data_IF_674492776301
#
_entry.id   IF_674492776301
#
_cell.length_a   1.000
_cell.length_b   1.000
_cell.length_c   1.000
_cell.angle_alpha   90.00
_cell.angle_beta   90.00
_cell.angle_gamma   90.00
#
_symmetry.space_group_name_H-M   'P 1'
#
loop_
_entity.id
_entity.type
_entity.pdbx_description
1 polymer ?
#
# COMPACT_ATOMS: atom_id res chain seq x y z
N UNK A 1 -2.82 -30.49 -43.34
CA UNK A 1 -2.12 -30.25 -41.86
C UNK A 1 -1.84 -29.19 -41.63
N UNK A 2 -3.28 -27.97 -40.81
CA UNK A 2 -2.55 -26.50 -40.49
C UNK A 2 -1.99 -26.88 -38.77
N UNK A 3 -0.69 -26.53 -38.91
CA UNK A 3 0.38 -25.84 -37.72
C UNK A 3 -0.78 -24.67 -37.38
N UNK A 4 -1.52 -25.43 -36.44
CA UNK A 4 -2.26 -23.87 -35.77
C UNK A 4 -1.32 -23.79 -35.00
N UNK A 5 -0.08 -22.62 -34.99
CA UNK A 5 0.18 -21.34 -33.94
C UNK A 5 -0.39 -20.64 -33.43
N UNK A 6 -0.71 -21.19 -32.62
CA UNK A 6 -1.67 -20.19 -31.26
C UNK A 6 -0.86 -19.31 -30.67
N UNK A 7 -0.19 -18.28 -31.55
CA UNK A 7 0.69 -17.45 -30.65
C UNK A 7 -0.34 -17.43 -29.03
N UNK A 8 0.25 -18.34 -28.03
CA UNK A 8 -0.28 -17.17 -26.40
C UNK A 8 -0.32 -16.10 -26.89
N UNK A 9 -1.46 -15.04 -26.87
CA UNK A 9 -1.32 -13.81 -26.58
C UNK A 9 -0.94 -14.10 -24.92
N UNK A 10 -0.01 -13.18 -24.52
CA UNK A 10 0.20 -13.02 -23.13
C UNK A 10 -1.21 -12.01 -22.65
N UNK A 11 -2.32 -12.63 -21.83
CA UNK A 11 -3.15 -11.75 -21.37
C UNK A 11 -2.73 -11.35 -20.07
N UNK A 12 -3.12 -9.92 -20.16
CA UNK A 12 -2.56 -9.01 -19.75
C UNK A 12 -3.04 -9.01 -18.01
N UNK A 13 -2.05 -8.95 -17.17
CA UNK A 13 -2.46 -9.05 -15.86
C UNK A 13 -3.03 -8.24 -15.38
N UNK A 14 -3.76 -8.63 -14.07
CA UNK A 14 -4.45 -7.48 -13.13
C UNK A 14 -3.39 -6.40 -12.59
N UNK A 15 -1.96 -6.66 -12.63
CA UNK A 15 -0.96 -5.82 -12.27
C UNK A 15 -1.12 -4.38 -13.15
N UNK A 16 -1.15 -5.36 -14.64
CA UNK A 16 -0.62 -4.27 -16.09
C UNK A 16 -1.69 -3.77 -16.27
N UNK A 17 -3.04 -3.90 -16.27
CA UNK A 17 -4.10 -3.14 -16.17
C UNK A 17 -4.06 -2.14 -15.00
N UNK A 18 -3.66 -2.39 -13.83
CA UNK A 18 -3.57 -1.15 -13.03
C UNK A 18 -2.69 -0.39 -13.16
N UNK A 19 -1.43 -0.63 -13.41
CA UNK A 19 -0.43 0.61 -13.96
C UNK A 19 -0.69 1.16 -15.01
N UNK A 20 -1.40 0.87 -16.24
CA UNK A 20 -1.72 2.03 -16.93
C UNK A 20 -2.94 2.79 -16.10
N UNK A 21 -3.66 2.81 -15.35
CA UNK A 21 -4.53 3.21 -15.15
C UNK A 21 -3.75 4.65 -13.62
N UNK A 22 -2.74 3.93 -13.40
CA UNK A 22 -2.73 4.54 -11.87
C UNK A 22 -0.66 5.66 -12.35
N UNK A 23 -0.17 4.82 -13.86
CA UNK A 23 0.99 5.21 -13.76
C UNK A 23 1.77 5.29 -13.08
N UNK A 24 2.00 5.02 -11.66
CA UNK A 24 2.99 4.53 -10.49
C UNK A 24 1.99 5.17 -8.89
N UNK A 25 2.72 4.12 -8.28
CA UNK A 25 2.24 4.09 -7.33
C UNK A 25 2.28 4.91 -6.15
N UNK A 26 1.91 5.74 -5.28
CA UNK A 26 2.09 7.11 -4.46
C UNK A 26 0.83 6.44 -3.01
N UNK A 27 1.41 6.22 -2.15
CA UNK A 27 1.08 6.29 -0.75
C UNK A 27 -0.58 6.89 -0.27
N UNK A 28 -0.84 8.10 -0.85
CA UNK A 28 -2.47 8.52 -1.12
C UNK A 28 -3.11 7.52 -1.59
N UNK A 29 -2.60 6.95 -2.71
CA UNK A 29 -3.76 5.93 -3.46
C UNK A 29 -3.71 4.69 -2.90
N UNK A 30 -3.42 4.49 -1.63
CA UNK A 30 -3.25 3.26 -1.02
C UNK A 30 -5.12 2.81 -0.58
N UNK A 31 -5.58 3.49 -0.34
CA UNK A 31 -7.33 3.25 -0.48
C UNK A 31 -8.03 3.29 -1.62
N UNK A 32 -7.67 3.66 -2.59
CA UNK A 32 -8.31 3.14 -3.97
C UNK A 32 -7.93 1.71 -4.83
N UNK A 33 -6.34 1.68 -4.18
CA UNK A 33 -5.71 0.44 -4.80
C UNK A 33 -6.50 -0.76 -3.97
N UNK A 34 -6.74 -0.52 -2.78
CA UNK A 34 -7.26 -1.46 -2.02
C UNK A 34 -8.92 -1.95 -2.08
N UNK A 35 -9.01 -1.16 -2.72
CA UNK A 35 -10.72 -1.27 -3.39
C UNK A 35 -10.96 -1.71 -4.63
N UNK A 36 -10.14 -1.63 -5.31
CA UNK A 36 -9.67 -2.34 -6.83
C UNK A 36 -8.99 -3.25 -5.76
N UNK A 37 -8.60 -4.14 -5.28
CA UNK A 37 -7.56 -5.35 -4.86
C UNK A 37 -9.10 -5.94 -4.36
N UNK A 38 -9.69 -5.23 -3.63
CA UNK A 38 -11.21 -5.94 -3.05
C UNK A 38 -12.11 -6.16 -4.29
N UNK A 39 -12.41 -5.48 -5.28
CA UNK A 39 -13.08 -5.78 -5.82
C UNK A 39 -13.01 -6.96 -6.74
N UNK A 40 -11.52 -6.84 -7.60
CA UNK A 40 -10.93 -8.03 -8.70
C UNK A 40 -11.09 -9.15 -7.70
N UNK A 41 -10.73 -9.39 -6.30
CA UNK A 41 -10.49 -10.79 -5.52
C UNK A 41 -11.65 -10.94 -5.40
N UNK A 42 -12.71 -9.97 -5.76
CA UNK A 42 -14.05 -11.00 -5.17
C UNK A 42 -15.00 -11.06 -7.09
N UNK A 43 -14.46 -10.80 -8.08
CA UNK A 43 -14.47 -11.08 -9.51
C UNK A 43 -13.84 -12.50 -9.28
N UNK A 44 -12.76 -12.59 -9.18
CA UNK A 44 -11.81 -14.24 -8.87
C UNK A 44 -12.97 -15.34 -7.90
N UNK A 45 -13.30 -14.70 -7.21
CA UNK A 45 -13.99 -15.74 -6.47
C UNK A 45 -15.39 -16.15 -6.57
N UNK A 46 -16.00 -15.08 -7.06
CA UNK A 46 -17.61 -14.74 -7.44
C UNK A 46 -18.18 -16.65 -7.59
N UNK A 47 -17.87 -17.30 -8.12
CA UNK A 47 -18.20 -19.02 -8.51
C UNK A 47 -18.19 -19.69 -7.26
N UNK A 48 -16.94 -19.81 -6.59
CA UNK A 48 -16.54 -20.62 -5.37
C UNK A 48 -17.48 -20.25 -4.28
N UNK A 49 -17.87 -18.77 -4.00
CA UNK A 49 -18.56 -18.41 -3.21
C UNK A 49 -19.82 -19.57 -2.41
N UNK A 50 -20.60 -20.16 -3.52
CA UNK A 50 -21.35 -21.30 -3.69
C UNK A 50 -21.33 -22.30 -2.62
N UNK A 51 -19.82 -22.90 -3.24
CA UNK A 51 -19.14 -23.76 -2.34
C UNK A 51 -18.44 -23.52 -1.25
N UNK A 52 -18.34 -22.40 -0.67
CA UNK A 52 -17.84 -22.12 0.78
C UNK A 52 -18.66 -21.95 1.87
N UNK A 53 -18.12 -21.89 2.93
CA UNK A 53 -19.19 -21.39 4.20
C UNK A 53 -19.04 -20.12 4.35
N UNK A 54 -19.80 -19.04 5.27
CA UNK A 54 -19.63 -17.87 5.07
C UNK A 54 -18.47 -17.34 5.63
N UNK A 55 -17.72 -18.09 6.65
CA UNK A 55 -16.46 -17.39 7.19
C UNK A 55 -15.37 -17.77 6.59
N UNK A 56 -15.15 -18.93 5.59
CA UNK A 56 -14.60 -19.48 4.48
C UNK A 56 -14.52 -18.37 3.50
N UNK A 57 -15.40 -17.77 3.51
CA UNK A 57 -15.88 -16.83 2.22
C UNK A 57 -15.09 -15.60 2.20
N UNK A 58 -14.92 -14.92 3.70
CA UNK A 58 -14.20 -13.83 4.06
C UNK A 58 -12.71 -13.82 4.26
N UNK A 59 -12.09 -15.21 4.39
CA UNK A 59 -11.00 -16.08 4.69
C UNK A 59 -10.56 -16.17 3.18
N UNK A 60 -11.55 -16.74 2.36
CA UNK A 60 -10.61 -16.47 1.00
C UNK A 60 -10.55 -15.41 -0.11
N UNK A 61 -11.18 -14.47 0.33
CA UNK A 61 -11.42 -13.08 -0.20
C UNK A 61 -10.33 -12.58 0.59
N UNK A 62 -10.27 -12.45 1.70
CA UNK A 62 -9.00 -11.48 2.25
C UNK A 62 -7.18 -11.92 1.78
N UNK A 63 -7.84 -13.62 1.86
CA UNK A 63 -6.24 -14.30 1.32
C UNK A 63 -5.67 -14.16 -0.32
N UNK A 64 -6.92 -13.85 -1.25
CA UNK A 64 -6.83 -13.82 -2.12
C UNK A 64 -6.22 -12.38 -2.64
N UNK A 65 -7.25 -10.94 -2.11
CA UNK A 65 -6.41 -9.79 -1.94
C UNK A 65 -5.16 -9.54 -1.75
N UNK A 66 -4.33 -10.53 -1.03
CA UNK A 66 -3.09 -10.07 -0.39
C UNK A 66 -1.94 -10.83 -1.94
N UNK A 67 -2.99 -11.98 -2.27
CA UNK A 67 -2.36 -12.60 -3.09
C UNK A 67 -2.26 -11.75 -4.30
N UNK A 68 -2.97 -11.55 -4.82
CA UNK A 68 -3.43 -10.53 -5.64
C UNK A 68 -2.11 -9.18 -5.73
N UNK A 69 -2.35 -8.20 -4.50
CA UNK A 69 -1.00 -7.26 -4.25
C UNK A 69 0.51 -7.74 -4.14
N UNK A 70 0.75 -9.07 -3.90
CA UNK A 70 1.87 -9.79 -4.29
C UNK A 70 2.43 -9.58 -5.86
N UNK A 71 1.13 -9.80 -6.93
CA UNK A 71 1.72 -9.83 -8.37
C UNK A 71 1.97 -8.53 -8.76
N UNK A 72 1.97 -7.11 -7.62
CA UNK A 72 1.60 -5.65 -8.41
C UNK A 72 2.82 -5.34 -8.34
N UNK A 73 3.61 -5.52 -9.72
CA UNK A 73 5.16 -4.75 -9.37
C UNK A 73 5.48 -3.34 -9.54
N UNK A 74 4.48 -2.46 -10.09
CA UNK A 74 4.00 -1.30 -9.56
C UNK A 74 4.14 -0.88 -8.37
N UNK A 75 4.02 -1.20 -7.08
CA UNK A 75 4.02 -1.09 -5.69
C UNK A 75 5.27 -1.73 -5.25
N UNK A 76 6.02 -1.27 -5.01
CA UNK A 76 7.38 -1.25 -3.54
C UNK A 76 7.15 -2.06 -2.85
N UNK A 77 7.80 -3.10 -2.63
CA UNK A 77 7.64 -4.70 -1.90
C UNK A 77 7.24 -3.83 -0.71
N UNK A 78 8.03 -2.93 -0.20
CA UNK A 78 7.89 -3.00 1.06
C UNK A 78 6.44 -1.61 1.67
N UNK A 79 5.52 -1.47 0.70
CA UNK A 79 4.43 -0.88 0.81
C UNK A 79 3.58 -1.29 0.70
N UNK A 80 3.31 -2.72 -0.33
CA UNK A 80 2.62 -3.64 -0.14
C UNK A 80 1.55 -3.90 0.50
N UNK A 81 2.09 -4.56 2.21
CA UNK A 81 1.70 -4.40 3.26
C UNK A 81 0.64 -3.57 4.11
N UNK A 82 0.97 -2.43 3.33
CA UNK A 82 0.52 -0.94 3.97
C UNK A 82 -1.24 -0.97 2.78
N UNK A 83 -0.93 -1.59 2.14
CA UNK A 83 -2.39 -1.39 1.05
C UNK A 83 -3.73 -2.69 1.86
N UNK A 84 -3.43 -3.68 2.88
CA UNK A 84 -4.23 -4.23 3.63
C UNK A 84 -4.47 -3.52 4.82
N UNK A 85 -4.16 -2.45 5.53
CA UNK A 85 -4.55 -1.59 6.59
C UNK A 85 -5.78 -0.86 6.45
N UNK A 86 -6.25 -1.29 7.71
CA UNK A 86 -7.72 0.05 8.20
C UNK A 86 -6.92 0.66 8.05
N UNK A 87 -5.76 1.67 9.18
CA UNK A 87 -6.01 2.61 8.98
C UNK A 87 -4.12 2.92 8.76
N UNK A 88 -3.76 3.89 8.14
CA UNK A 88 -2.36 4.37 8.30
C UNK A 88 -1.13 4.78 9.45
N UNK A 89 -2.19 5.51 10.42
CA UNK A 89 -1.37 5.63 11.58
C UNK A 89 -1.47 4.79 12.60
N UNK A 90 -2.39 3.86 12.68
CA UNK A 90 -2.37 2.54 13.45
C UNK A 90 -1.71 1.29 12.98
N UNK A 91 -1.67 1.44 11.83
CA UNK A 91 -0.37 -0.05 10.97
C UNK A 91 -1.86 -0.99 11.13
N UNK A 92 -3.33 -1.08 11.86
CA UNK A 92 -3.63 -2.04 12.39
C UNK A 92 -4.36 -2.54 10.51
N UNK A 93 -3.76 -4.40 10.60
CA UNK A 93 -4.92 -4.76 9.51
C UNK A 93 -5.71 -4.84 8.93
N UNK A 94 -6.47 -4.85 7.92
CA UNK A 94 -7.84 -4.96 7.62
C UNK A 94 -8.47 -6.51 8.31
N UNK A 95 -9.40 -6.98 9.18
CA UNK A 95 -9.79 -8.32 9.41
C UNK A 95 -10.58 -8.40 7.71
N UNK A 96 -10.80 -10.07 7.88
CA UNK A 96 -11.37 -10.75 6.75
C UNK A 96 -12.68 -10.03 6.70
N UNK A 97 -13.70 -9.63 7.99
CA UNK A 97 -15.14 -9.49 8.44
C UNK A 97 -15.16 -8.12 8.06
N UNK A 98 -14.26 -7.08 8.01
CA UNK A 98 -14.19 -5.92 7.27
C UNK A 98 -14.13 -5.78 5.79
N UNK A 99 -13.00 -6.33 5.43
CA UNK A 99 -12.70 -6.87 4.08
C UNK A 99 -14.32 -7.50 3.51
N UNK A 100 -14.58 -8.00 3.74
CA UNK A 100 -16.28 -8.74 3.15
C UNK A 100 -17.22 -7.49 3.11
N UNK A 101 -17.06 -6.97 3.99
CA UNK A 101 -18.01 -5.30 4.47
C UNK A 101 -17.39 -4.31 3.60
N UNK A 102 -16.30 -3.92 3.28
CA UNK A 102 -16.34 -3.40 2.35
C UNK A 102 -16.37 -3.71 0.63
N UNK A 103 -16.09 -4.78 0.51
CA UNK A 103 -16.21 -5.17 -1.10
C UNK A 103 -17.86 -5.78 -0.91
N UNK A 104 -19.00 -5.83 -0.05
CA UNK A 104 -19.53 -6.01 -0.64
C UNK A 104 -20.76 -4.50 -0.88
N UNK A 105 -20.17 -3.36 -0.53
CA UNK A 105 -20.44 -2.16 -0.43
C UNK A 105 -19.70 -1.31 -1.89
N UNK A 106 -18.85 -2.23 -2.45
CA UNK A 106 -18.47 -1.00 -3.98
C UNK A 106 -18.93 -0.93 -4.83
N UNK A 107 -19.70 -2.18 -5.53
CA UNK A 107 -20.86 -2.23 -6.35
C UNK A 107 -21.70 -1.12 -6.07
N UNK A 108 -22.37 -0.99 -5.03
CA UNK A 108 -23.47 -0.29 -4.54
C UNK A 108 -23.48 0.94 -3.96
N UNK A 109 -22.06 1.18 -3.89
CA UNK A 109 -21.22 2.95 -4.12
C UNK A 109 -21.54 3.50 -4.81
N UNK A 110 -20.37 2.48 -6.03
CA UNK A 110 -20.42 2.87 -7.44
C UNK A 110 -21.69 3.35 -8.23
N UNK A 111 -22.87 2.19 -7.79
CA UNK A 111 -23.98 2.55 -8.58
C UNK A 111 -25.32 3.49 -8.19
N UNK A 112 -24.48 3.91 -6.79
CA UNK A 112 -25.54 5.24 -6.28
C UNK A 112 -25.40 6.40 -6.11
N UNK A 113 -23.73 6.53 -6.25
CA UNK A 113 -22.85 7.78 -5.73
C UNK A 113 -21.62 8.13 -7.21
N UNK A 114 -21.43 7.36 -7.78
CA UNK A 114 -20.93 7.49 -9.33
C UNK A 114 -21.63 7.65 -10.31
N UNK A 115 -22.28 6.77 -10.86
CA UNK A 115 -23.44 6.02 -11.60
C UNK A 115 -24.07 7.33 -12.28
N UNK A 116 -25.01 7.99 -11.31
CA UNK A 116 -26.01 8.92 -11.31
C UNK A 116 -25.18 10.16 -11.71
N UNK A 117 -24.20 10.66 -11.23
CA UNK A 117 -23.47 11.90 -11.81
C UNK A 117 -22.41 11.92 -12.93
N UNK A 118 -21.77 10.70 -12.99
CA UNK A 118 -21.64 11.04 -14.96
C UNK A 118 -21.98 10.55 -15.63
N UNK A 119 -23.64 10.15 -15.41
CA UNK A 119 -24.38 10.06 -16.86
C UNK A 119 -24.75 11.60 -17.63
N UNK A 120 -24.34 12.88 -17.10
CA UNK A 120 -24.12 13.78 -17.56
C UNK A 120 -23.03 14.10 -18.83
N UNK A 121 -21.76 13.46 -18.21
CA UNK A 121 -20.94 13.62 -19.08
C UNK A 121 -20.80 12.56 -20.46
N UNK A 122 -21.54 11.44 -20.09
CA UNK A 122 -22.03 10.37 -21.23
C UNK A 122 -22.06 10.66 -22.64
N UNK A 123 -21.34 11.04 -23.55
CA UNK A 123 -21.74 11.13 -25.25
C UNK A 123 -20.95 10.42 -25.97
N UNK A 124 -21.62 10.20 -27.27
CA UNK A 124 -21.53 9.03 -27.84
C UNK A 124 -20.03 8.88 -29.11
N UNK A 125 -19.49 10.11 -28.77
CA UNK A 125 -18.32 10.55 -29.70
C UNK A 125 -16.78 10.67 -28.42
N UNK A 126 -17.35 10.40 -27.01
CA UNK A 126 -16.47 10.19 -26.57
C UNK A 126 -15.79 8.92 -25.71
N UNK A 127 -14.84 8.55 -25.75
CA UNK A 127 -14.17 7.12 -24.81
C UNK A 127 -14.54 7.44 -23.54
N UNK A 128 -14.24 6.64 -22.97
CA UNK A 128 -14.36 5.97 -21.62
C UNK A 128 -13.57 6.96 -20.48
N UNK A 129 -12.01 6.88 -21.12
CA UNK A 129 -11.32 7.63 -20.48
C UNK A 129 -11.60 9.31 -19.85
N UNK A 130 -12.24 9.75 -21.28
CA UNK A 130 -12.81 11.28 -21.40
C UNK A 130 -13.68 11.59 -20.61
N UNK A 131 -14.67 10.49 -20.50
CA UNK A 131 -15.82 10.96 -20.15
C UNK A 131 -15.14 10.78 -18.38
N UNK A 132 -14.80 9.94 -17.55
CA UNK A 132 -13.94 9.75 -16.48
C UNK A 132 -13.16 11.02 -16.44
N UNK A 133 -12.39 11.94 -17.38
CA UNK A 133 -11.83 12.79 -16.75
C UNK A 133 -12.77 13.74 -16.64
N UNK A 134 -13.49 14.27 -17.25
CA UNK A 134 -14.40 15.67 -17.29
C UNK A 134 -15.11 15.37 -16.22
N UNK A 135 -15.57 13.89 -15.67
CA UNK A 135 -16.46 13.65 -14.27
C UNK A 135 -15.69 14.05 -13.13
N UNK A 136 -14.14 13.69 -12.64
CA UNK A 136 -13.33 14.37 -12.03
C UNK A 136 -12.82 15.59 -11.74
N UNK A 137 -12.38 16.29 -13.16
CA UNK A 137 -12.69 17.76 -13.22
C UNK A 137 -13.40 18.57 -12.71
N UNK A 138 -15.36 18.07 -12.87
CA UNK A 138 -16.18 18.79 -12.30
C UNK A 138 -16.05 18.16 -10.95
N UNK A 139 -16.07 17.25 -10.33
CA UNK A 139 -16.16 17.00 -9.06
C UNK A 139 -14.54 17.63 -8.41
N UNK A 140 -13.40 18.23 -8.94
CA UNK A 140 -12.74 18.77 -8.62
C UNK A 140 -12.97 20.06 -8.25
N UNK A 141 -13.87 20.98 -9.32
CA UNK A 141 -14.18 22.24 -9.46
C UNK A 141 -15.34 22.32 -8.10
N UNK A 142 -16.30 21.36 -8.04
CA UNK A 142 -17.22 21.38 -7.37
C UNK A 142 -16.75 21.77 -5.46
N UNK A 143 -15.65 20.61 -5.51
CA UNK A 143 -15.27 20.29 -4.12
C UNK A 143 -14.13 21.83 -3.60
N UNK A 144 -13.60 22.16 -4.55
CA UNK A 144 -12.70 23.21 -4.54
C UNK A 144 -13.21 24.46 -4.49
N UNK A 145 -14.01 25.03 -5.25
CA UNK A 145 -14.35 26.09 -5.72
C UNK A 145 -13.93 26.89 -6.75
N UNK A 146 -12.61 26.00 -7.30
CA UNK A 146 -12.00 26.53 -8.43
C UNK A 146 -12.37 26.27 -10.08
N UNK A 147 -12.60 26.67 -10.58
CA UNK A 147 -13.30 26.92 -12.14
C UNK A 147 -11.87 27.10 -13.18
N UNK A 148 -12.15 26.18 -14.11
CA UNK A 148 -11.08 26.27 -15.14
C UNK A 148 -9.54 25.92 -14.59
N UNK A 149 -9.31 25.29 -13.49
CA UNK A 149 -7.71 24.87 -13.43
C UNK A 149 -7.73 23.12 -13.44
N UNK A 150 -7.09 22.50 -14.21
CA UNK A 150 -6.89 21.22 -13.75
C UNK A 150 -6.90 20.91 -12.74
N UNK A 151 -7.41 19.34 -12.55
CA UNK A 151 -7.15 18.95 -11.03
C UNK A 151 -5.84 18.28 -10.41
N UNK A 152 -5.35 18.51 -9.52
CA UNK A 152 -4.31 18.12 -8.86
C UNK A 152 -4.08 16.32 -9.53
N UNK A 153 -2.80 15.49 -9.92
CA UNK A 153 -2.51 14.08 -10.61
C UNK A 153 -3.48 13.17 -9.44
N UNK A 154 -3.37 13.57 -7.99
CA UNK A 154 -3.50 12.94 -7.49
C UNK A 154 -4.93 12.82 -6.48
N UNK A 155 -5.73 13.88 -6.94
CA UNK A 155 -6.94 14.44 -6.16
C UNK A 155 -7.71 13.09 -6.35
N UNK A 156 -7.87 12.81 -7.29
CA UNK A 156 -9.08 11.85 -7.00
C UNK A 156 -9.13 10.43 -6.55
N UNK A 157 -7.40 10.07 -6.20
CA UNK A 157 -7.33 8.80 -4.94
C UNK A 157 -7.64 9.53 -3.78
N UNK A 158 -7.83 10.07 -3.47
CA UNK A 158 -7.45 11.06 -2.06
C UNK A 158 -9.13 11.22 -2.09
N UNK A 159 -9.69 11.64 -2.46
CA UNK A 159 -11.17 12.39 -2.41
C UNK A 159 -11.94 11.53 -2.96
N UNK A 160 -12.19 10.42 -3.73
CA UNK A 160 -12.73 10.21 -4.14
C UNK A 160 -12.63 8.11 -4.18
N UNK A 161 -11.72 7.52 -3.34
CA UNK A 161 -11.21 6.44 -3.37
C UNK A 161 -12.00 5.40 -4.29
N UNK A 162 -13.13 5.06 -4.57
CA UNK A 162 -14.20 4.37 -5.26
C UNK A 162 -13.88 4.42 -6.83
N UNK A 163 -13.68 5.33 -7.09
CA UNK A 163 -13.68 6.20 -8.52
C UNK A 163 -12.69 5.09 -9.31
N UNK A 164 -11.45 4.61 -8.96
CA UNK A 164 -10.58 3.87 -9.74
C UNK A 164 -11.50 2.52 -10.01
N UNK A 165 -12.31 2.34 -8.98
CA UNK A 165 -13.21 0.86 -9.19
C UNK A 165 -14.16 1.17 -10.26
N UNK A 166 -14.81 2.14 -10.26
CA UNK A 166 -15.28 2.78 -11.48
C UNK A 166 -14.55 2.76 -12.97
N UNK A 167 -13.57 3.38 -13.21
CA UNK A 167 -12.86 3.82 -14.31
C UNK A 167 -12.30 2.67 -14.75
N UNK A 168 -11.52 1.06 -13.81
CA UNK A 168 -11.28 -0.02 -14.07
C UNK A 168 -12.14 -1.09 -14.48
N UNK A 169 -13.28 -1.13 -13.92
CA UNK A 169 -14.68 -1.99 -13.89
C UNK A 169 -15.66 -1.72 -14.90
N UNK A 170 -15.87 -0.80 -14.60
CA UNK A 170 -17.06 -0.03 -15.50
C UNK A 170 -16.87 0.52 -16.76
N UNK A 171 -17.77 0.71 -17.86
CA UNK A 171 -18.20 1.40 -19.29
C UNK A 171 -19.34 1.90 -18.69
N UNK A 172 -19.54 3.22 -19.18
CA UNK A 172 -20.88 3.73 -18.82
C UNK A 172 -21.20 3.28 -17.84
N UNK A 173 -22.76 3.15 -17.56
CA UNK A 173 -24.31 2.58 -16.56
C UNK A 173 -23.53 1.38 -16.13
N UNK A 174 -22.81 0.36 -16.89
CA UNK A 174 -22.72 -0.80 -16.14
C UNK A 174 -21.73 -1.55 -16.56
N UNK A 175 -20.97 -2.59 -15.23
CA UNK A 175 -20.13 -3.57 -15.90
C UNK A 175 -19.50 -3.72 -16.57
N UNK A 176 -18.25 -3.58 -17.16
CA UNK A 176 -17.48 -3.36 -18.78
C UNK A 176 -17.52 -4.70 -19.35
N UNK A 177 -18.56 -5.45 -20.11
CA UNK A 177 -18.22 -7.09 -20.39
C UNK A 177 -17.39 -6.98 -21.22
N UNK A 178 -16.38 -6.20 -21.74
CA UNK A 178 -15.03 -6.84 -22.18
C UNK A 178 -13.66 -6.93 -21.25
N UNK A 179 -14.26 -7.06 -20.46
CA UNK A 179 -13.03 -7.25 -18.76
C UNK A 179 -12.54 -8.67 -19.05
N UNK A 180 -11.24 -8.72 -18.97
CA UNK A 180 -10.35 -10.21 -18.95
C UNK A 180 -11.42 -11.10 -17.90
N UNK A 181 -11.06 -12.25 -18.06
CA UNK A 181 -11.65 -13.32 -17.15
C UNK A 181 -10.80 -13.30 -15.69
N UNK A 182 -11.28 -12.70 -14.79
CA UNK A 182 -10.22 -12.86 -13.81
C UNK A 182 -9.38 -14.14 -13.24
N UNK A 183 -8.19 -13.71 -12.76
CA UNK A 183 -7.44 -15.42 -12.18
C UNK A 183 -6.77 -15.01 -11.14
N UNK A 184 -7.09 -16.30 -9.78
CA UNK A 184 -6.51 -15.92 -8.96
C UNK A 184 -4.89 -16.69 -9.62
N UNK A 185 -3.92 -15.36 -8.13
CA UNK A 185 -2.59 -15.72 -8.80
C UNK A 185 -1.88 -17.20 -8.16
N UNK A 186 -2.98 -17.95 -7.31
CA UNK A 186 -2.46 -19.15 -6.52
C UNK A 186 -3.58 -19.66 -5.99
N UNK A 187 -3.47 -21.08 -6.41
CA UNK A 187 -4.91 -21.78 -5.71
C UNK A 187 -5.39 -21.22 -4.32
N UNK A 188 -6.80 -21.01 -4.30
CA UNK A 188 -7.05 -20.48 -2.46
C UNK A 188 -7.85 -21.52 -1.85
N UNK A 189 -6.72 -21.61 -0.68
CA UNK A 189 -6.80 -22.91 0.46
C UNK A 189 -7.62 -22.31 2.02
N UNK A 190 -8.35 -22.34 2.07
CA UNK A 190 -9.52 -22.15 3.30
C UNK A 190 -9.48 -22.88 4.38
N UNK A 191 -9.58 -22.88 5.64
CA UNK A 191 -9.38 -23.97 6.75
C UNK A 191 -11.00 -23.72 6.67
N UNK A 192 -10.96 -25.45 7.33
CA UNK A 192 -12.08 -25.95 7.46
C UNK A 192 -12.76 -26.04 9.04
N UNK A 193 -12.46 -25.32 9.92
CA UNK A 193 -12.66 -24.75 11.24
C UNK A 193 -12.61 -23.26 11.27
N UNK A 194 -13.98 -22.62 11.93
CA UNK A 194 -13.74 -21.33 12.14
C UNK A 194 -12.81 -20.97 13.05
N UNK A 195 -11.39 -19.92 12.82
CA UNK A 195 -10.73 -19.61 13.66
C UNK A 195 -11.32 -18.59 15.12
N UNK A 196 -10.74 -19.10 16.10
CA UNK A 196 -11.31 -18.49 17.15
C UNK A 196 -11.59 -16.98 17.12
N UNK A 197 -10.91 -16.24 16.85
CA UNK A 197 -10.09 -15.23 16.19
C UNK A 197 -10.45 -14.75 15.04
N UNK A 198 -11.04 -14.18 13.99
CA UNK A 198 -10.68 -13.80 12.90
C UNK A 198 -9.47 -12.65 12.33
N UNK A 199 -9.86 -11.83 13.37
CA UNK A 199 -9.00 -10.24 13.88
C UNK A 199 -7.48 -11.24 13.82
N UNK A 200 -7.33 -11.62 14.87
CA UNK A 200 -5.92 -12.69 15.00
C UNK A 200 -5.28 -13.51 13.23
N UNK A 201 -6.62 -13.96 13.14
CA UNK A 201 -6.04 -14.43 11.33
C UNK A 201 -5.54 -13.89 10.48
N UNK A 202 -5.77 -12.30 10.60
CA UNK A 202 -5.17 -11.42 9.71
C UNK A 202 -3.70 -11.07 10.30
N UNK A 203 -3.37 -11.53 11.28
CA UNK A 203 -1.91 -10.97 11.99
C UNK A 203 -1.39 -12.44 11.90
N UNK A 204 -1.75 -13.21 12.15
CA UNK A 204 -0.88 -14.31 11.89
C UNK A 204 -0.78 -14.84 10.76
N UNK A 205 -1.98 -14.56 9.31
CA UNK A 205 -1.04 -14.35 7.93
C UNK A 205 0.05 -13.44 7.56
N UNK A 206 -0.02 -12.48 7.89
CA UNK A 206 0.60 -10.93 7.55
C UNK A 206 2.19 -11.77 8.61
N UNK A 207 2.07 -12.67 9.61
CA UNK A 207 3.16 -13.08 10.20
C UNK A 207 3.87 -14.05 9.65
N UNK A 208 2.60 -15.24 8.84
CA UNK A 208 2.96 -15.91 8.33
C UNK A 208 3.88 -16.23 6.45
N UNK A 209 3.07 -15.04 6.14
CA UNK A 209 3.91 -14.46 4.68
C UNK A 209 4.96 -13.97 5.12
N UNK A 210 5.83 -13.42 6.53
CA UNK A 210 6.57 -12.99 6.70
C UNK A 210 7.73 -14.16 6.77
N UNK A 211 6.99 -15.33 7.30
CA UNK A 211 8.08 -16.58 8.13
C UNK A 211 8.22 -17.97 6.82
N UNK A 212 7.79 -17.36 5.56
CA UNK A 212 6.99 -18.96 4.86
C UNK A 212 8.73 -19.27 4.39
N UNK A 213 9.79 -18.39 4.34
CA UNK A 213 10.69 -18.79 4.75
C UNK A 213 12.05 -19.40 5.12
N UNK A 214 11.46 -20.28 6.24
CA UNK A 214 12.07 -20.94 7.18
C UNK A 214 11.43 -21.04 8.71
N UNK A 215 11.90 -22.87 8.13
CA UNK A 215 11.29 -23.27 9.26
C UNK A 215 12.27 -23.64 10.07
N UNK A 216 12.27 -22.60 11.21
CA UNK A 216 12.28 -23.37 12.96
C UNK A 216 12.27 -21.91 14.16
N UNK A 217 11.07 -21.96 14.24
CA UNK A 217 10.70 -21.76 15.46
C UNK A 217 11.77 -21.48 16.69
N UNK A 218 11.67 -20.64 16.71
CA UNK A 218 12.48 -19.75 18.44
C UNK A 218 13.14 -18.49 18.53
N UNK A 219 12.61 -17.69 18.71
CA UNK A 219 13.36 -16.32 19.21
C UNK A 219 12.84 -15.54 17.60
N UNK A 220 12.45 -14.23 18.48
CA UNK A 220 12.45 -12.58 17.10
C UNK A 220 13.45 -12.65 16.37
N UNK A 221 13.40 -13.25 14.60
CA UNK A 221 14.42 -13.25 13.59
C UNK A 221 13.44 -12.56 12.51
N UNK A 222 14.13 -11.29 12.66
CA UNK A 222 14.67 -10.50 11.84
C UNK A 222 14.60 -11.32 10.23
N UNK A 223 13.61 -10.39 9.76
CA UNK A 223 13.91 -11.04 8.27
C UNK A 223 14.72 -11.74 7.21
N UNK A 224 14.28 -13.37 8.05
CA UNK A 224 14.90 -14.78 7.70
C UNK A 224 15.15 -14.83 6.20
N UNK A 225 14.54 -14.37 5.14
CA UNK A 225 15.19 -14.85 3.88
C UNK A 225 16.07 -13.92 3.86
N UNK A 226 17.47 -14.47 3.61
CA UNK A 226 18.85 -13.48 3.27
C UNK A 226 18.33 -12.61 1.89
N UNK A 227 17.83 -13.77 0.50
CA UNK A 227 17.23 -12.91 -0.30
C UNK A 227 16.80 -12.26 -0.87
N UNK A 228 15.34 -11.88 0.02
CA UNK A 228 14.33 -11.30 0.20
C UNK A 228 15.00 -9.71 0.67
N UNK A 229 15.69 -10.04 1.80
CA UNK A 229 16.26 -8.94 2.55
C UNK A 229 16.98 -7.92 1.14
N UNK A 230 18.16 -8.81 0.98
CA UNK A 230 19.31 -8.72 0.10
C UNK A 230 18.71 -7.63 -1.01
N UNK A 231 17.49 -8.61 -1.97
CA UNK A 231 16.97 -7.73 -2.59
C UNK A 231 16.12 -6.51 -1.84
N UNK A 232 15.43 -6.30 -1.10
CA UNK A 232 15.13 -5.23 -0.42
C UNK A 232 16.03 -3.70 -0.05
N UNK A 233 17.06 -4.44 0.71
CA UNK A 233 18.10 -3.63 0.45
C UNK A 233 18.48 -3.41 -0.70
N UNK A 234 19.00 -3.57 -2.00
CA UNK A 234 19.43 -3.63 -2.94
C UNK A 234 18.15 -2.03 -3.57
N UNK A 235 17.06 -2.26 -3.17
CA UNK A 235 15.68 -2.05 -3.88
C UNK A 235 16.18 -0.42 -2.87
N UNK A 236 16.12 -0.33 -1.76
CA UNK A 236 16.63 0.48 -1.06
C UNK A 236 17.77 1.96 -1.24
N UNK A 237 19.35 0.95 -1.31
CA UNK A 237 20.68 1.27 -2.02
C UNK A 237 19.78 2.00 -3.42
N UNK A 238 19.25 1.34 -4.65
CA UNK A 238 19.31 2.12 -5.28
C UNK A 238 18.66 3.08 -5.28
N UNK A 239 17.08 3.07 -4.95
CA UNK A 239 16.82 4.74 -4.37
C UNK A 239 17.38 5.77 -3.77
N UNK A 240 18.13 4.88 -3.07
CA UNK A 240 18.87 6.26 -2.09
C UNK A 240 20.28 6.96 -3.48
N UNK A 241 20.62 5.72 -4.22
CA UNK A 241 21.42 6.44 -5.28
C UNK A 241 20.85 7.28 -6.37
N UNK A 242 19.48 7.09 -6.49
CA UNK A 242 18.69 8.05 -7.41
C UNK A 242 17.97 9.45 -6.81
N UNK A 243 17.64 9.11 -5.23
CA UNK A 243 17.50 10.32 -4.47
C UNK A 243 18.98 11.29 -4.34
N UNK A 244 20.18 10.77 -4.64
CA UNK A 244 21.52 11.61 -4.61
C UNK A 244 21.40 12.35 -5.54
N UNK A 245 20.98 11.65 -7.51
CA UNK A 245 20.86 12.40 -8.19
C UNK A 245 20.09 13.60 -8.39
N UNK A 246 19.16 13.59 -7.37
CA UNK A 246 17.95 14.67 -7.27
C UNK A 246 18.69 15.78 -6.25
N UNK A 247 19.61 15.84 -5.87
CA UNK A 247 20.06 17.03 -4.79
C UNK A 247 20.51 17.97 -5.51
N UNK A 248 19.84 19.26 -4.90
CA UNK A 248 20.01 20.52 -5.58
C UNK A 248 18.74 20.47 -6.47
N UNK A 249 18.09 19.65 -7.03
CA UNK A 249 16.86 19.91 -7.77
C UNK A 249 15.42 19.63 -7.27
N UNK A 250 15.62 18.97 -6.09
CA UNK A 250 14.24 19.30 -5.39
C UNK A 250 14.74 20.24 -4.01
N UNK A 251 13.78 20.11 -2.83
CA UNK A 251 13.93 20.97 -1.87
C UNK A 251 14.80 19.93 -0.70
N UNK A 252 15.42 20.37 0.01
CA UNK A 252 16.31 19.52 0.57
C UNK A 252 15.29 18.95 1.76
N UNK A 253 13.91 19.06 2.22
CA UNK A 253 12.99 18.64 3.16
C UNK A 253 12.44 17.77 2.64
N UNK A 254 11.96 17.68 1.37
CA UNK A 254 11.68 16.51 0.58
C UNK A 254 12.59 15.38 0.29
N UNK A 255 13.69 15.75 0.13
CA UNK A 255 14.42 14.55 0.35
C UNK A 255 15.08 13.54 1.07
N UNK A 256 14.70 14.17 2.49
CA UNK A 256 15.16 14.24 3.72
C UNK A 256 13.87 13.54 4.01
N UNK A 257 12.48 13.88 4.00
CA UNK A 257 11.75 12.76 4.06
C UNK A 257 11.31 11.98 3.57
N UNK A 258 11.38 12.01 2.03
CA UNK A 258 11.85 10.45 1.02
C UNK A 258 12.93 9.41 1.65
N UNK A 259 14.26 10.00 2.25
CA UNK A 259 14.98 9.45 2.75
C UNK A 259 14.54 8.70 3.83
N UNK A 260 13.97 9.26 4.71
CA UNK A 260 13.12 8.46 6.04
C UNK A 260 12.47 7.42 5.87
N UNK A 261 11.25 7.78 4.97
CA UNK A 261 10.11 6.67 4.62
C UNK A 261 11.00 5.75 4.10
N UNK A 262 12.71 5.64 3.12
CA UNK A 262 13.42 4.39 2.74
C UNK A 262 13.61 3.76 3.89
N UNK A 263 13.76 4.42 5.03
CA UNK A 263 15.15 3.76 5.65
C UNK A 263 13.74 3.33 7.05
N UNK A 264 12.43 3.61 7.12
CA UNK A 264 11.19 3.26 8.23
C UNK A 264 10.82 2.13 7.21
N UNK A 265 10.93 1.85 5.97
CA UNK A 265 10.63 0.60 5.48
C UNK A 265 11.71 -0.18 5.66
N UNK A 266 12.93 -0.51 5.91
CA UNK A 266 13.73 -1.19 6.03
C UNK A 266 13.61 -2.25 7.35
N UNK A 267 14.04 -3.86 7.21
CA UNK A 267 14.02 -4.89 7.96
C UNK A 267 14.62 -4.14 9.35
N UNK A 268 14.46 -4.72 10.77
CA UNK A 268 14.97 -4.05 11.97
C UNK A 268 16.51 -4.76 11.58
N UNK A 269 16.85 -4.42 12.39
CA UNK A 269 18.73 -4.69 12.49
C UNK A 269 18.60 -6.34 13.01
N UNK A 270 19.63 -6.99 12.42
CA UNK A 270 19.85 -8.41 13.14
C UNK A 270 20.76 -7.86 14.60
N UNK A 271 19.93 -8.51 15.68
CA UNK A 271 20.73 -8.31 17.01
C UNK A 271 21.88 -8.63 16.50
N UNK A 272 23.07 -8.10 16.65
CA UNK A 272 24.46 -8.15 16.23
C UNK A 272 24.56 -9.22 17.65
N UNK A 273 25.13 -10.50 17.44
CA UNK A 273 25.29 -11.45 18.47
C UNK A 273 26.89 -10.96 18.66
N UNK A 274 27.06 -10.28 19.75
CA UNK A 274 28.13 -9.94 20.12
C UNK A 274 28.55 -11.15 20.71
N UNK A 275 29.46 -12.46 20.06
CA UNK A 275 30.12 -13.42 20.70
C UNK A 275 31.03 -12.20 21.26
N UNK A 276 30.92 -12.00 22.60
CA UNK A 276 31.88 -12.05 23.58
C UNK A 276 33.04 -12.92 22.99
N UNK A 277 33.75 -13.08 22.47
CA UNK A 277 34.92 -13.54 22.49
C UNK A 277 35.53 -13.20 24.12
N UNK A 278 35.38 -14.53 24.59
CA UNK A 278 35.87 -14.82 25.91
C UNK A 278 37.20 -14.23 25.88
N UNK A 279 37.72 -13.21 26.52
CA UNK A 279 38.87 -12.74 26.63
C UNK A 279 39.56 -13.94 27.15
N UNK A 280 40.57 -14.99 27.02
CA UNK A 280 40.67 -16.10 27.39
C UNK A 280 42.01 -14.99 28.37
N UNK A 281 41.36 -15.07 29.18
CA UNK A 281 42.33 -14.86 30.43
C UNK A 281 43.43 -14.89 30.65
N UNK A 282 44.39 -13.72 29.90
CA UNK A 282 45.74 -13.51 29.55
C UNK A 282 46.74 -14.44 30.68
N UNK A 283 47.34 -15.43 30.19
CA UNK A 283 48.31 -16.23 30.86
C UNK A 283 49.19 -14.98 31.74
N UNK A 284 49.38 -15.00 33.20
CA UNK A 284 50.64 -14.11 33.84
C UNK A 284 51.74 -14.52 33.51
N UNK A 285 51.80 -13.51 32.71
CA UNK A 285 53.39 -14.15 31.80
C UNK A 285 53.83 -12.84 30.70
N UNK A 286 53.14 -12.48 30.12
CA UNK A 286 53.48 -11.56 28.72
C UNK A 286 53.71 -9.69 29.01
N UNK A 287 54.93 -9.52 29.28
CA UNK A 287 55.02 -8.16 29.71
C UNK A 287 53.96 -7.60 28.70
N UNK A 288 53.77 -6.25 29.56
CA UNK A 288 52.57 -5.01 29.32
C UNK A 288 53.69 -4.27 28.34
N UNK A 289 53.07 -4.05 27.17
CA UNK A 289 53.74 -2.62 26.01
C UNK A 289 53.14 -1.82 26.95
N UNK A 290 54.29 -0.77 27.33
CA UNK A 290 54.33 0.32 27.64
C UNK A 290 53.34 1.85 26.94
N UNK A 291 52.66 1.73 27.03
CA UNK A 291 51.73 2.80 25.85
C UNK A 291 51.72 4.18 27.00
N UNK A 292 53.05 4.84 25.94
CA UNK A 292 53.03 6.63 26.22
C UNK A 292 51.83 7.15 26.19
N UNK A 293 51.10 8.39 26.89
CA UNK A 293 50.31 9.14 26.78
C UNK A 293 50.61 10.33 25.84
N UNK A 294 49.78 10.58 24.83
CA UNK A 294 50.45 11.79 23.73
C UNK A 294 49.40 12.54 24.89
N UNK A 295 49.95 13.60 25.01
CA UNK A 295 49.81 14.91 25.97
C UNK A 295 49.56 15.95 24.90
N UNK A 296 48.66 16.79 25.49
CA UNK A 296 47.93 18.34 24.13
C UNK A 296 47.47 17.96 23.31
N UNK A 297 46.28 18.72 23.15
CA UNK A 297 46.10 19.97 22.62
C UNK A 297 44.45 20.41 21.79
N UNK A 298 44.34 21.70 22.52
CA UNK A 298 43.25 22.17 21.95
C UNK A 298 41.56 21.65 22.22
N UNK A 299 41.26 22.51 23.33
CA UNK A 299 40.71 23.88 23.21
C UNK A 299 40.52 24.42 21.60
N UNK A 300 39.66 24.55 21.77
CA UNK A 300 38.40 25.65 21.03
C UNK A 300 36.70 26.05 20.39
N UNK A 301 36.13 26.28 21.47
CA UNK A 301 35.02 27.40 20.56
C UNK A 301 34.25 26.87 19.49
N UNK A 302 32.66 27.07 20.25
CA UNK A 302 32.03 27.57 18.69
C UNK A 302 30.46 27.88 19.92
N UNK A 303 30.28 29.13 20.14
CA UNK A 303 29.08 29.48 20.26
C UNK A 303 27.87 29.29 19.69
N UNK A 304 26.51 28.68 20.09
CA UNK A 304 25.23 28.33 19.59
C UNK A 304 24.14 29.20 20.43
N UNK A 305 23.56 30.13 19.55
CA UNK A 305 22.73 31.39 19.94
C UNK A 305 21.35 30.67 20.31
N UNK A 306 20.39 31.05 21.12
CA UNK A 306 19.26 30.66 21.60
C UNK A 306 18.47 31.80 20.81
N UNK A 307 17.52 31.22 19.95
CA UNK A 307 16.36 31.64 19.15
C UNK A 307 15.05 30.52 19.06
N UNK A 308 14.25 30.57 19.08
CA UNK A 308 13.24 31.05 19.66
C UNK A 308 11.43 30.28 19.22
N UNK A 309 11.13 29.92 20.37
CA UNK A 309 9.98 28.88 19.99
C UNK A 309 8.59 29.87 20.20
N UNK A 310 8.27 29.76 18.12
CA UNK A 310 6.81 30.30 18.18
C UNK A 310 6.14 28.79 18.34
N UNK A 311 5.04 28.90 18.91
CA UNK A 311 3.80 28.11 18.91
C UNK A 311 3.01 28.41 18.23
N UNK A 312 2.37 27.83 17.13
CA UNK A 312 1.51 27.75 15.88
C UNK A 312 0.21 27.23 16.15
N UNK A 313 -0.70 27.67 17.08
CA UNK A 313 -2.17 26.77 17.41
C UNK A 313 -2.87 26.34 15.95
N UNK A 314 -3.17 25.59 15.63
CA UNK A 314 -4.13 25.42 14.75
C UNK A 314 -5.38 24.61 15.03
N UNK A 315 -6.15 25.72 15.17
CA UNK A 315 -7.61 25.34 15.24
C UNK A 315 -8.37 24.09 14.03
N UNK A 316 -8.54 23.21 14.65
CA UNK A 316 -9.43 22.15 14.25
C UNK A 316 -10.59 22.37 14.13
N UNK A 317 -11.30 23.23 12.79
CA UNK A 317 -13.14 23.22 12.76
C UNK A 317 -13.56 21.63 12.73
N UNK A 318 -14.16 21.67 13.49
CA UNK A 318 -15.32 20.60 13.80
C UNK A 318 -16.54 21.05 12.81
N UNK A 319 -16.43 20.46 11.56
CA UNK A 319 -17.79 20.18 10.76
C UNK A 319 -18.84 19.60 11.48
N UNK A 320 -19.75 19.56 12.23
CA UNK A 320 -21.20 19.42 13.17
C UNK A 320 -22.04 19.42 11.29
N UNK A 321 -22.78 17.85 10.98
CA UNK A 321 -23.78 17.70 10.73
C UNK A 321 -25.17 18.03 11.45
N UNK A 322 -25.63 18.93 11.42
CA UNK A 322 -26.88 19.58 11.46
C UNK A 322 -28.09 18.72 10.61
N UNK A 323 -28.88 17.64 10.75
CA UNK A 323 -30.34 17.17 10.01
C UNK A 323 -30.79 18.16 10.41
N UNK A 324 -31.47 19.00 9.28
CA UNK A 324 -32.72 19.41 9.12
C UNK A 324 -33.77 18.67 8.98
N UNK A 325 -34.45 17.77 9.73
CA UNK A 325 -35.77 17.72 9.54
C UNK A 325 -36.65 18.75 9.13
N UNK A 326 -37.23 18.98 8.52
CA UNK A 326 -38.64 19.54 8.22
C UNK A 326 -39.56 18.93 7.80
N UNK A 327 -40.32 18.13 8.47
CA UNK A 327 -41.81 17.95 7.75
C UNK A 327 -42.60 20.05 7.81
N UNK A 328 -43.06 19.73 7.05
CA UNK A 328 -44.87 19.91 6.77
C UNK A 328 -45.66 20.43 5.63
N UNK A 329 -46.63 20.00 4.82
CA UNK A 329 -47.41 19.56 4.64
C UNK A 329 -48.07 18.40 3.33
#
# INVERSE_FOLDING_TARGET
MVTASSSREEQETFGDRLATFIGGYNPSMRRSVQTVVLYEANRVLKERYETLRPFQRKIALFDTCNDIIETIDIIPTYLKPEIMFRTVAGKVPLSPDLAWRRMKLIDREIVKTIVPLIKPFMAPDKSHDEVCDEFIQNQYEATSGVQGKNHPSLWEYSHINIFLAYRMFYKGVSVNPDLPLPRAPREVVVPQQKPKDMREYANQEASRRSSVNGDDAKDVKITANPEERRAMLKEVRDHLDLLRDFAGVIPQEQLDERKKLLFRALPPVPPVSFKRRRYSKPEEGSPVPKLTAPDEMMKDSVVREAHGDEEMEVDIIKQEFVSEETATN
#
